data_IF_904598217277
#
_entry.id   IF_904598217277
#
_cell.length_a   1.000
_cell.length_b   1.000
_cell.length_c   1.000
_cell.angle_alpha   90.00
_cell.angle_beta   90.00
_cell.angle_gamma   90.00
#
_symmetry.space_group_name_H-M   'P 1'
#
loop_
_entity.id
_entity.type
_entity.pdbx_description
1 polymer ?
#
# COMPACT_ATOMS: atom_id res chain seq x y z
N UNK A 1 0.63 -9.06 -13.63
CA UNK A 1 0.21 -9.47 -12.59
C UNK A 1 -1.34 -8.86 -11.95
N UNK A 2 -1.50 -10.21 -12.00
CA UNK A 2 -3.06 -9.83 -11.77
C UNK A 2 -3.49 -9.71 -10.10
N UNK A 3 -3.48 -8.02 -9.60
CA UNK A 3 -3.46 -7.58 -8.26
C UNK A 3 -4.17 -8.55 -7.34
N UNK A 4 -5.40 -8.68 -8.04
CA UNK A 4 -6.72 -10.09 -7.86
C UNK A 4 -6.39 -11.11 -7.02
N UNK A 5 -5.24 -11.34 -6.83
CA UNK A 5 -4.95 -12.38 -6.08
C UNK A 5 -4.32 -12.15 -5.09
N UNK A 6 -3.55 -11.19 -4.82
CA UNK A 6 -3.02 -10.31 -3.65
C UNK A 6 -3.79 -10.24 -2.31
N UNK A 7 -3.51 -11.06 -1.27
CA UNK A 7 -3.59 -10.68 0.11
C UNK A 7 -3.96 -8.97 0.40
N UNK A 8 -4.61 -8.39 1.03
CA UNK A 8 -4.53 -6.89 2.00
C UNK A 8 -3.36 -6.80 2.25
N UNK A 9 -2.67 -7.16 2.55
CA UNK A 9 -1.08 -6.83 3.45
C UNK A 9 -0.25 -7.10 2.10
N UNK A 10 0.02 -7.83 1.15
CA UNK A 10 0.72 -8.05 -0.11
C UNK A 10 0.46 -6.82 -0.66
N UNK A 11 -1.10 -6.17 -1.21
CA UNK A 11 -1.29 -4.88 -1.67
C UNK A 11 -1.21 -3.66 -0.88
N UNK A 12 -0.72 -4.08 0.62
CA UNK A 12 -1.16 -2.82 0.97
C UNK A 12 0.72 -2.48 1.35
N UNK A 13 1.65 -3.26 1.19
CA UNK A 13 2.79 -3.07 0.99
C UNK A 13 3.17 -2.75 -0.61
N UNK A 14 2.67 -2.74 -1.76
CA UNK A 14 2.78 -2.28 -2.72
C UNK A 14 2.46 -1.09 -3.10
N UNK A 15 0.88 -0.59 -2.38
CA UNK A 15 0.52 0.58 -2.57
C UNK A 15 0.95 1.94 -0.96
N UNK A 16 2.01 0.80 -0.16
CA UNK A 16 2.49 2.02 0.24
C UNK A 16 3.36 3.25 -0.09
N UNK A 17 3.78 4.52 0.05
CA UNK A 17 4.53 5.65 -0.72
C UNK A 17 5.67 5.16 -0.69
N UNK A 18 6.61 5.44 -1.53
CA UNK A 18 8.40 5.24 -1.29
C UNK A 18 8.58 5.92 -0.40
N UNK A 19 8.11 7.10 0.23
CA UNK A 19 8.85 8.03 0.77
C UNK A 19 9.54 7.32 2.52
N UNK A 20 8.19 6.34 3.10
CA UNK A 20 7.95 5.14 4.03
C UNK A 20 9.08 4.40 4.69
N UNK A 21 9.73 4.01 3.07
CA UNK A 21 10.60 3.39 2.98
C UNK A 21 12.06 3.96 3.28
N UNK A 22 12.61 3.61 4.81
CA UNK A 22 13.83 4.48 4.91
C UNK A 22 15.44 3.96 4.15
N UNK A 23 16.00 4.78 3.76
CA UNK A 23 16.90 4.36 3.23
C UNK A 23 18.02 3.42 3.30
N UNK A 24 18.05 2.42 2.82
CA UNK A 24 19.10 0.98 2.76
C UNK A 24 20.57 1.92 3.60
N UNK A 25 20.42 0.94 4.39
CA UNK A 25 22.17 1.22 5.48
C UNK A 25 23.30 0.88 4.58
N UNK A 26 24.14 1.65 4.65
CA UNK A 26 25.12 1.71 3.72
C UNK A 26 25.82 0.07 4.06
N UNK A 27 26.00 -0.46 5.40
CA UNK A 27 26.34 -1.82 5.36
C UNK A 27 25.86 -3.02 4.35
N UNK A 28 24.43 -2.95 4.03
CA UNK A 28 23.90 -3.83 3.02
C UNK A 28 23.28 -2.77 1.48
N UNK A 29 24.27 -2.54 1.41
CA UNK A 29 24.32 -1.95 0.10
C UNK A 29 24.48 -2.74 -1.29
N UNK A 30 24.09 -3.36 -1.55
CA UNK A 30 24.20 -4.56 -3.05
C UNK A 30 23.54 -5.60 -2.23
N UNK A 31 22.57 -5.77 -1.16
CA UNK A 31 22.32 -6.83 -0.92
C UNK A 31 20.58 -6.38 -1.13
N UNK A 32 19.64 -7.42 -1.87
CA UNK A 32 18.06 -7.18 -2.17
C UNK A 32 17.41 -7.43 -0.24
N UNK A 33 17.20 -6.24 0.16
CA UNK A 33 16.85 -5.64 1.26
C UNK A 33 15.45 -5.21 0.68
N UNK A 34 14.53 -6.09 1.03
CA UNK A 34 12.86 -5.56 1.39
C UNK A 34 12.48 -5.32 2.66
N UNK A 35 11.45 -4.15 2.80
CA UNK A 35 11.09 -3.61 3.92
C UNK A 35 9.68 -4.02 4.51
N UNK A 36 9.28 -5.17 4.96
CA UNK A 36 8.13 -5.05 5.01
C UNK A 36 7.20 -4.45 6.21
N UNK A 37 6.18 -3.35 6.39
CA UNK A 37 5.50 -2.91 6.80
C UNK A 37 4.38 -3.65 7.91
N UNK A 38 3.45 -4.20 8.62
CA UNK A 38 2.72 -4.75 9.41
C UNK A 38 2.16 -3.76 10.63
N UNK A 39 1.25 -3.93 11.22
CA UNK A 39 -0.30 -3.33 11.87
C UNK A 39 0.60 -2.81 13.07
N UNK A 40 1.73 -2.86 13.50
CA UNK A 40 2.84 -1.74 14.47
C UNK A 40 2.66 -0.67 14.03
N UNK A 41 2.81 -0.94 12.45
CA UNK A 41 3.44 0.39 12.07
C UNK A 41 2.03 1.64 11.73
N UNK A 42 2.18 3.07 11.98
CA UNK A 42 1.63 4.02 11.34
C UNK A 42 1.94 5.14 10.37
N UNK A 43 0.65 5.49 10.03
CA UNK A 43 1.43 6.57 8.59
C UNK A 43 0.56 7.54 8.60
N UNK A 44 1.31 8.87 8.32
CA UNK A 44 0.71 9.97 8.00
C UNK A 44 0.48 10.08 6.55
N UNK A 45 -0.37 10.21 6.40
CA UNK A 45 -0.87 10.38 5.00
C UNK A 45 -1.44 12.33 4.38
N UNK A 46 -0.88 12.16 3.38
CA UNK A 46 -1.45 13.42 2.78
C UNK A 46 -2.72 13.30 2.23
N UNK A 47 -3.49 14.39 1.73
CA UNK A 47 -5.22 13.99 0.79
C UNK A 47 -4.43 13.43 -0.36
N UNK A 48 -3.78 13.97 -1.01
CA UNK A 48 -3.71 13.46 -2.64
C UNK A 48 -3.03 12.45 -2.36
N UNK A 49 -1.88 11.74 -1.32
CA UNK A 49 -1.71 10.39 -1.52
C UNK A 49 -2.68 9.58 -0.92
N UNK A 50 -3.65 9.83 -0.27
CA UNK A 50 -5.00 9.28 0.18
C UNK A 50 -5.67 8.80 -1.32
N UNK A 51 -5.63 9.87 -2.10
CA UNK A 51 -6.05 9.49 -3.72
C UNK A 51 -5.21 8.73 -4.59
N UNK A 52 -4.03 9.23 -4.79
CA UNK A 52 -3.26 8.32 -5.64
C UNK A 52 -3.39 6.81 -4.70
N UNK A 53 -3.35 6.71 -3.60
CA UNK A 53 -3.53 4.77 -3.02
C UNK A 53 -4.97 4.76 -3.94
N UNK A 54 -6.01 5.22 -3.81
CA UNK A 54 -7.70 4.87 -3.95
C UNK A 54 -7.53 4.66 -5.39
N UNK A 55 -6.57 5.79 -6.29
CA UNK A 55 -6.56 5.62 -7.67
C UNK A 55 -6.15 4.43 -7.93
N UNK A 56 -4.90 3.84 -7.46
CA UNK A 56 -4.10 2.89 -7.59
C UNK A 56 -5.07 1.43 -7.69
N UNK A 57 -5.64 1.18 -6.67
CA UNK A 57 -6.93 0.53 -5.86
C UNK A 57 -7.72 0.32 -6.85
N UNK A 58 -8.37 1.02 -7.65
CA UNK A 58 -9.68 1.36 -8.47
C UNK A 58 -8.75 0.60 -10.05
N UNK A 59 -7.79 0.91 -10.39
CA UNK A 59 -7.40 0.36 -11.99
C UNK A 59 -6.91 -1.05 -11.44
N UNK A 60 -6.22 -1.75 -10.23
CA UNK A 60 -6.45 -2.99 -9.86
C UNK A 60 -7.69 -3.81 -9.89
N UNK A 61 -9.15 -3.16 -9.39
CA UNK A 61 -10.05 -4.05 -9.81
C UNK A 61 -11.13 -3.26 -8.29
N UNK A 62 -12.31 -3.51 -8.70
CA UNK A 62 -13.36 -3.25 -8.23
C UNK A 62 -13.25 -3.80 -6.53
N UNK A 63 -12.82 -4.75 -5.87
CA UNK A 63 -12.82 -5.22 -4.69
C UNK A 63 -12.25 -4.47 -3.19
N UNK A 64 -11.32 -3.38 -4.44
CA UNK A 64 -9.96 -2.79 -4.31
C UNK A 64 -10.55 -1.21 -3.21
N UNK A 65 -12.01 -0.97 -3.18
CA UNK A 65 -12.36 0.38 -2.36
C UNK A 65 -12.85 -0.28 -1.38
N UNK A 66 -12.98 0.00 0.01
CA UNK A 66 -13.27 -0.43 1.09
C UNK A 66 -14.68 0.68 0.47
N UNK A 67 -15.71 -0.71 0.81
CA UNK A 67 -17.47 0.55 0.49
C UNK A 67 -17.63 1.27 1.94
N UNK A 68 -17.21 2.43 2.12
CA UNK A 68 -17.55 3.19 2.97
C UNK A 68 -19.07 3.34 3.05
N UNK A 69 -20.34 2.24 3.29
CA UNK A 69 -21.22 2.78 3.34
C UNK A 69 -21.97 1.99 2.49
N UNK A 70 -23.10 0.74 2.87
CA UNK A 70 -23.92 0.43 2.22
C UNK A 70 -24.99 1.39 2.42
N UNK A 71 -25.53 2.58 1.81
CA UNK A 71 -27.39 3.30 1.95
C UNK A 71 -28.01 1.99 1.50
N UNK A 72 -28.78 1.63 2.32
CA UNK A 72 -29.87 0.97 2.74
C UNK A 72 -30.68 1.11 1.68
N UNK A 73 -31.48 -0.49 1.31
CA UNK A 73 -32.62 -0.18 -0.01
C UNK A 73 -33.44 1.11 -0.17
#
# INVERSE_FOLDING_TARGET
>A
MHLFKLTNEQLAQILIPERFVPEAPAKLKGKNIEYVFDSEHKFDLTYDELLEIIGKARLAGPQLIPVIGTVGE
#
